data_IF_952374531958
#
_entry.id   IF_952374531958
#
_cell.length_a   1.000
_cell.length_b   1.000
_cell.length_c   1.000
_cell.angle_alpha   90.00
_cell.angle_beta   90.00
_cell.angle_gamma   90.00
#
_symmetry.space_group_name_H-M   'P 1'
#
loop_
_entity.id
_entity.type
_entity.pdbx_description
1 polymer ?
#
# COMPACT_ATOMS: atom_id res chain seq x y z
N UNK A 1 -19.96 -0.73 -40.34
CA UNK A 1 -19.60 0.51 -39.29
C UNK A 1 -19.28 -0.38 -37.97
N UNK A 2 -18.68 -1.22 -37.94
CA UNK A 2 -18.05 -1.50 -36.79
C UNK A 2 -18.30 -0.41 -35.40
N UNK A 3 -18.97 -0.29 -34.59
CA UNK A 3 -19.16 0.29 -33.21
C UNK A 3 -17.85 0.12 -32.15
N UNK A 4 -16.87 0.73 -32.72
CA UNK A 4 -16.06 0.35 -31.74
C UNK A 4 -16.71 0.75 -30.47
N UNK A 5 -17.01 -0.19 -29.35
CA UNK A 5 -17.20 -0.91 -28.37
C UNK A 5 -16.01 0.70 -27.44
N UNK A 6 -16.00 1.04 -26.93
CA UNK A 6 -15.04 1.90 -25.58
C UNK A 6 -14.42 0.41 -25.08
N UNK A 7 -13.33 0.54 -25.09
CA UNK A 7 -12.39 -1.01 -24.91
C UNK A 7 -12.84 -0.40 -23.60
N UNK A 8 -13.57 -2.11 -23.04
CA UNK A 8 -13.35 -2.24 -21.18
C UNK A 8 -12.47 -1.58 -20.79
N UNK A 9 -12.87 -0.39 -19.27
CA UNK A 9 -12.15 -0.07 -18.69
C UNK A 9 -11.12 -0.92 -18.18
N UNK A 10 -9.60 -0.90 -18.11
CA UNK A 10 -8.78 -1.80 -17.51
C UNK A 10 -9.35 -2.39 -16.38
N UNK A 11 -9.63 -3.22 -16.32
CA UNK A 11 -10.16 -3.99 -14.47
C UNK A 11 -9.02 -4.19 -13.80
N UNK A 12 -8.91 -3.24 -12.58
CA UNK A 12 -7.92 -3.42 -11.88
C UNK A 12 -7.70 -4.79 -11.06
N UNK A 13 -6.21 -4.72 -11.13
CA UNK A 13 -6.14 -6.07 -10.48
C UNK A 13 -6.50 -6.33 -8.89
N UNK A 14 -6.81 -7.60 -8.81
CA UNK A 14 -6.40 -7.83 -7.49
C UNK A 14 -5.96 -6.89 -6.08
N UNK A 15 -6.39 -6.94 -5.44
CA UNK A 15 -5.50 -5.34 -4.19
C UNK A 15 -4.49 -6.16 -3.91
N UNK A 16 -4.75 -7.73 -3.54
CA UNK A 16 -3.27 -8.74 -3.14
C UNK A 16 -1.95 -8.41 -4.13
N UNK A 17 -2.20 -8.41 -5.39
CA UNK A 17 -1.72 -8.43 -6.48
C UNK A 17 -1.16 -7.23 -6.82
N UNK A 18 -1.73 -5.86 -6.94
CA UNK A 18 -1.08 -4.54 -6.87
C UNK A 18 -0.60 -4.45 -5.40
N UNK A 19 -0.67 -4.39 -4.18
CA UNK A 19 -0.43 -4.67 -3.34
C UNK A 19 1.46 -5.28 -3.15
N UNK A 20 1.21 -6.66 -4.08
CA UNK A 20 2.70 -7.59 -3.75
C UNK A 20 3.50 -6.67 -4.73
N UNK A 21 3.27 -6.09 -5.92
CA UNK A 21 3.98 -5.24 -7.00
C UNK A 21 4.05 -4.14 -6.54
N UNK A 22 3.71 -3.52 -5.97
CA UNK A 22 3.72 -1.68 -5.37
C UNK A 22 5.16 -2.18 -4.55
N UNK A 23 4.96 -3.48 -3.52
CA UNK A 23 6.21 -3.60 -2.26
C UNK A 23 7.46 -3.91 -3.25
N UNK A 24 7.08 -5.08 -3.96
CA UNK A 24 8.26 -5.25 -4.61
C UNK A 24 8.77 -4.04 -5.58
N UNK A 25 8.52 -3.28 -6.17
CA UNK A 25 8.62 -2.01 -7.06
C UNK A 25 9.50 -0.86 -5.74
N UNK A 26 9.11 -0.96 -4.92
CA UNK A 26 9.82 0.00 -3.67
C UNK A 26 10.49 -0.76 -2.86
N UNK A 27 10.79 -2.00 -3.46
CA UNK A 27 12.18 -2.60 -2.80
C UNK A 27 12.93 -2.64 -3.53
N UNK A 28 13.07 -2.70 -5.20
CA UNK A 28 14.01 -2.71 -6.30
C UNK A 28 14.56 -1.17 -6.26
N UNK A 29 13.94 -0.57 -5.66
CA UNK A 29 13.85 1.67 -6.18
C UNK A 29 14.69 2.12 -4.94
N UNK A 30 14.10 1.35 -3.01
CA UNK A 30 14.77 1.65 -2.31
C UNK A 30 16.06 1.41 -2.11
N UNK A 31 17.10 2.27 -1.92
CA UNK A 31 18.34 2.16 -1.76
C UNK A 31 18.12 1.72 -0.09
N UNK A 32 17.52 2.20 0.60
CA UNK A 32 17.32 1.75 2.19
C UNK A 32 16.19 0.70 2.32
N UNK A 33 16.09 -0.22 3.19
CA UNK A 33 14.69 -0.53 3.94
C UNK A 33 14.47 0.19 4.72
N UNK A 34 14.87 1.15 5.72
CA UNK A 34 14.45 1.81 6.82
C UNK A 34 13.90 3.24 5.82
N UNK A 35 12.86 3.79 6.64
CA UNK A 35 12.09 4.89 5.61
C UNK A 35 11.73 5.67 6.99
N UNK A 36 12.77 7.22 6.99
CA UNK A 36 12.45 8.14 8.25
C UNK A 36 11.11 8.64 8.44
N UNK A 37 9.64 7.83 7.51
CA UNK A 37 8.59 8.06 7.91
C UNK A 37 7.37 7.33 7.24
N UNK A 38 6.48 7.75 7.15
CA UNK A 38 5.31 7.17 6.53
C UNK A 38 5.24 7.78 5.35
N UNK A 39 5.18 7.17 3.94
CA UNK A 39 5.06 7.81 2.59
C UNK A 39 3.86 7.25 1.91
N UNK A 40 3.22 8.05 1.24
CA UNK A 40 2.26 8.11 0.65
C UNK A 40 2.54 8.26 -0.89
N UNK A 41 1.90 6.94 -1.34
CA UNK A 41 1.96 6.87 -3.04
C UNK A 41 0.90 6.69 -3.57
N UNK A 42 0.62 7.90 -4.86
CA UNK A 42 -0.28 7.55 -5.90
C UNK A 42 -0.23 6.14 -6.97
N UNK A 43 -1.13 5.53 -6.94
CA UNK A 43 -0.84 4.38 -8.15
C UNK A 43 -1.83 4.38 -9.12
N UNK A 44 -1.06 4.25 -10.23
CA UNK A 44 -2.20 4.60 -11.96
C UNK A 44 -1.63 3.24 -12.24
N UNK A 45 -2.72 2.54 -12.69
CA UNK A 45 -2.60 1.18 -13.73
C UNK A 45 -2.66 1.79 -14.90
N UNK A 46 -1.60 1.34 -15.46
CA UNK A 46 -1.54 1.50 -16.90
C UNK A 46 -2.05 0.54 -17.81
N UNK A 47 -1.70 -0.77 -17.48
CA UNK A 47 -1.90 -1.90 -18.65
C UNK A 47 -2.17 -2.67 -17.47
N UNK A 48 -3.51 -3.27 -16.97
CA UNK A 48 -3.87 -4.28 -16.47
C UNK A 48 -3.31 -5.69 -17.14
N UNK A 49 -3.13 -5.75 -17.97
CA UNK A 49 -2.54 -7.36 -18.81
C UNK A 49 -0.98 -7.74 -18.75
N UNK A 50 -0.36 -6.45 -18.55
CA UNK A 50 1.09 -6.86 -17.95
C UNK A 50 1.70 -7.10 -16.49
N UNK A 51 1.03 -7.24 -15.70
CA UNK A 51 1.24 -7.38 -14.88
C UNK A 51 2.19 -8.93 -14.35
N UNK A 52 2.00 -9.60 -15.62
CA UNK A 52 3.13 -11.38 -15.35
C UNK A 52 4.45 -11.06 -16.42
N UNK A 53 4.37 -9.70 -17.04
CA UNK A 53 5.81 -9.46 -18.19
C UNK A 53 6.39 -8.37 -17.71
N UNK A 54 5.71 -7.01 -17.13
CA UNK A 54 6.71 -6.05 -16.87
C UNK A 54 5.80 -5.19 -16.11
N UNK A 55 6.18 -5.10 -14.76
CA UNK A 55 5.39 -4.08 -13.92
C UNK A 55 6.13 -3.18 -13.94
N UNK A 56 6.61 -2.85 -14.93
CA UNK A 56 7.11 -1.51 -15.00
C UNK A 56 6.58 -0.71 -15.83
N UNK A 57 5.55 -1.44 -17.00
CA UNK A 57 4.29 -1.39 -17.98
C UNK A 57 3.24 -1.04 -17.55
N UNK A 58 3.07 -2.60 -16.16
CA UNK A 58 1.57 -2.03 -15.51
C UNK A 58 1.14 -1.11 -14.93
N UNK A 59 1.96 -0.17 -14.47
CA UNK A 59 1.65 0.71 -13.20
C UNK A 59 2.64 1.82 -13.12
N UNK A 60 2.17 2.54 -12.56
CA UNK A 60 2.79 4.08 -12.05
C UNK A 60 2.71 4.34 -11.03
N UNK A 61 3.95 4.58 -9.99
CA UNK A 61 4.19 5.07 -8.60
C UNK A 61 4.57 6.54 -8.35
N UNK A 62 3.26 7.55 -8.02
CA UNK A 62 3.97 8.73 -7.78
C UNK A 62 4.09 8.90 -6.31
N UNK A 63 5.15 9.54 -5.53
CA UNK A 63 5.16 9.75 -4.13
C UNK A 63 4.77 11.36 -3.76
N UNK A 64 3.55 11.22 -2.84
CA UNK A 64 2.43 12.23 -2.77
C UNK A 64 2.69 13.23 -1.46
N UNK A 65 3.65 12.84 -0.62
CA UNK A 65 3.73 12.97 0.72
C UNK A 65 4.69 12.00 1.57
N UNK A 66 5.14 12.44 2.91
CA UNK A 66 5.60 11.78 3.70
C UNK A 66 5.38 12.36 4.82
N UNK A 67 5.34 11.53 6.33
CA UNK A 67 5.16 12.12 7.70
C UNK A 67 5.28 11.28 8.46
N UNK A 68 6.42 11.75 9.57
CA UNK A 68 6.71 10.69 11.03
C UNK A 68 5.39 9.27 11.45
N UNK A 69 4.57 10.16 11.32
CA UNK A 69 3.01 9.93 11.98
C UNK A 69 2.27 9.34 10.48
N UNK A 70 1.74 8.48 10.20
CA UNK A 70 1.17 7.69 9.50
C UNK A 70 -0.60 8.47 9.53
N UNK A 71 -0.71 8.78 10.67
CA UNK A 71 -2.62 9.13 11.01
C UNK A 71 -2.31 11.01 10.23
N UNK A 72 -1.59 11.91 10.66
CA UNK A 72 -1.28 12.73 10.76
C UNK A 72 -0.50 13.31 8.87
N UNK A 73 -0.52 12.05 8.19
CA UNK A 73 0.20 11.79 7.12
C UNK A 73 -1.45 11.48 6.17
N UNK A 74 -2.26 10.96 6.56
CA UNK A 74 -3.57 10.65 6.02
C UNK A 74 -4.58 12.02 6.26
N UNK A 75 -4.42 12.43 7.34
CA UNK A 75 -5.51 13.57 7.41
C UNK A 75 -5.02 15.34 6.79
N UNK A 76 -3.94 14.97 6.19
CA UNK A 76 -2.85 15.72 5.79
C UNK A 76 -3.34 16.45 4.59
N UNK A 77 -3.94 17.95 4.01
CA UNK A 77 -4.04 18.34 2.97
C UNK A 77 -3.71 17.51 1.63
N UNK A 78 -2.19 17.19 1.78
CA UNK A 78 -1.53 16.83 0.41
C UNK A 78 -2.14 15.24 0.09
N UNK A 79 -2.40 14.59 0.87
CA UNK A 79 -3.07 13.06 1.12
C UNK A 79 -4.11 13.03 0.39
N UNK A 80 -4.76 14.47 -0.27
CA UNK A 80 -6.08 14.35 -1.01
C UNK A 80 -6.35 14.13 -2.37
N UNK A 81 -4.41 14.66 -3.04
CA UNK A 81 -4.22 14.03 -4.30
C UNK A 81 -4.49 12.40 -4.51
N UNK A 82 -4.83 11.82 -3.37
CA UNK A 82 -4.02 10.21 -3.82
C UNK A 82 -5.78 9.82 -4.19
N UNK A 83 -6.98 10.63 -3.84
CA UNK A 83 -7.93 10.10 -4.84
C UNK A 83 -8.43 10.57 -6.16
N UNK A 84 -6.93 11.08 -6.70
CA UNK A 84 -6.86 11.25 -8.00
C UNK A 84 -6.55 10.12 -8.66
N UNK A 85 -5.46 8.62 -8.40
CA UNK A 85 -4.92 7.99 -8.87
C UNK A 85 -6.33 6.36 -8.27
N UNK A 86 -5.79 5.99 -9.07
CA UNK A 86 -6.43 3.94 -9.25
C UNK A 86 -6.35 3.32 -7.76
N UNK A 87 -5.42 3.45 -7.31
CA UNK A 87 -5.12 3.31 -5.87
C UNK A 87 -4.22 4.21 -5.10
N UNK A 88 -4.15 4.13 -3.98
CA UNK A 88 -2.79 4.99 -3.05
C UNK A 88 -2.13 3.37 -2.30
N UNK A 89 -1.32 3.90 -2.33
CA UNK A 89 -0.22 3.07 -1.39
C UNK A 89 0.91 3.70 -0.16
N UNK A 90 0.23 3.26 1.52
CA UNK A 90 0.86 3.71 2.25
C UNK A 90 1.90 2.93 2.88
N UNK A 91 3.52 3.45 3.15
CA UNK A 91 4.12 2.51 3.27
C UNK A 91 5.10 3.10 4.43
N UNK A 92 5.17 2.08 5.21
CA UNK A 92 5.39 2.69 6.75
C UNK A 92 6.44 1.22 6.96
N UNK A 93 7.89 1.63 7.88
CA UNK A 93 8.91 0.90 8.22
C UNK A 93 8.97 0.29 9.92
N UNK A 94 8.74 -0.52 10.63
CA UNK A 94 8.44 -0.60 11.60
C UNK A 94 8.93 -2.07 12.64
N UNK A 95 8.46 -2.56 13.71
CA UNK A 95 9.42 -3.41 14.06
C UNK A 95 7.61 -4.50 14.60
N UNK A 96 8.10 -5.61 14.23
CA UNK A 96 7.04 -6.78 14.34
C UNK A 96 7.49 -7.56 15.42
N UNK A 97 6.97 -8.58 16.22
CA UNK A 97 7.05 -9.29 17.22
C UNK A 97 7.24 -10.60 16.05
N UNK A 98 8.30 -11.49 16.33
CA UNK A 98 7.86 -12.80 15.59
C UNK A 98 6.54 -13.20 15.66
N UNK A 99 5.69 -14.25 14.71
CA UNK A 99 4.63 -15.02 15.07
C UNK A 99 5.03 -16.22 15.99
N UNK A 100 4.27 -16.83 16.81
CA UNK A 100 4.91 -18.04 17.88
C UNK A 100 4.09 -18.87 17.02
N UNK A 101 4.62 -20.23 17.34
CA UNK A 101 4.45 -21.62 16.41
C UNK A 101 3.06 -21.69 16.07
N UNK A 102 2.00 -21.42 16.67
CA UNK A 102 0.36 -20.91 16.81
C UNK A 102 -0.24 -20.12 15.36
N UNK A 103 0.61 -18.98 15.21
CA UNK A 103 0.44 -18.17 14.41
C UNK A 103 0.31 -16.45 14.88
N UNK A 104 0.25 -16.72 16.60
CA UNK A 104 -0.41 -15.65 17.38
C UNK A 104 1.27 -14.73 17.19
N UNK A 105 0.48 -13.39 17.58
CA UNK A 105 2.00 -12.91 18.03
C UNK A 105 1.95 -12.75 19.18
N UNK A 106 3.61 -13.37 19.51
CA UNK A 106 3.98 -13.57 20.74
C UNK A 106 4.35 -12.15 21.12
N UNK A 107 3.86 -11.78 22.22
CA UNK A 107 4.11 -10.64 22.63
C UNK A 107 4.21 -9.14 22.23
N UNK A 108 4.26 -7.89 23.42
CA UNK A 108 4.81 -6.71 22.60
C UNK A 108 6.12 -6.82 21.81
N UNK A 109 6.45 -5.93 20.15
CA UNK A 109 7.40 -6.43 19.62
C UNK A 109 8.58 -5.29 20.14
N UNK A 110 8.15 -4.58 21.35
CA UNK A 110 9.08 -3.69 22.18
C UNK A 110 9.56 -4.41 23.18
N UNK A 111 9.12 -5.62 23.66
CA UNK A 111 9.90 -6.69 24.19
C UNK A 111 10.93 -8.35 24.13
N UNK A 112 10.42 -8.02 22.81
CA UNK A 112 10.65 -9.18 22.34
C UNK A 112 12.04 -9.22 21.64
N UNK A 113 13.41 -9.61 21.91
CA UNK A 113 14.72 -9.85 21.70
C UNK A 113 14.94 -10.43 20.13
N UNK A 114 13.75 -11.22 19.90
CA UNK A 114 13.76 -11.70 18.08
C UNK A 114 12.85 -10.80 17.36
N UNK A 115 12.51 -8.90 17.35
CA UNK A 115 11.61 -8.53 16.72
C UNK A 115 12.11 -8.51 15.30
N UNK A 116 11.83 -8.42 14.39
CA UNK A 116 12.05 -8.30 12.63
C UNK A 116 11.79 -6.95 12.38
N UNK A 117 12.10 -6.43 11.81
CA UNK A 117 12.50 -5.10 11.35
C UNK A 117 11.81 -5.02 9.97
N UNK A 118 10.22 -4.55 9.92
CA UNK A 118 9.68 -4.66 9.24
C UNK A 118 9.23 -3.93 7.85
N UNK A 119 8.52 -3.95 6.68
CA UNK A 119 8.24 -2.63 6.04
C UNK A 119 6.34 -3.24 5.70
N UNK A 120 6.02 -2.46 6.23
CA UNK A 120 4.44 -2.81 5.79
C UNK A 120 3.93 -1.60 4.46
N UNK A 121 3.63 -2.24 3.43
CA UNK A 121 2.79 -1.73 2.35
C UNK A 121 1.50 -1.94 2.73
N UNK A 122 0.53 -1.21 3.04
CA UNK A 122 -1.16 -1.08 2.80
C UNK A 122 -1.59 -0.52 1.30
N UNK A 123 -2.21 -1.28 0.13
CA UNK A 123 -2.72 -0.72 -0.63
C UNK A 123 -3.94 -0.46 -0.64
N UNK A 124 -4.98 0.81 -1.17
CA UNK A 124 -6.12 0.72 -0.57
C UNK A 124 -6.35 1.33 -2.37
N UNK A 125 -7.79 0.43 -2.87
CA UNK A 125 -8.57 1.17 -3.80
C UNK A 125 -10.19 1.11 -4.19
N UNK A 126 -10.49 1.18 -5.44
CA UNK A 126 -12.30 0.69 -4.71
C UNK A 126 -12.46 -0.75 -4.89
N UNK A 127 -11.46 -1.67 -5.07
CA UNK A 127 -11.83 -3.24 -5.27
C UNK A 127 -11.29 -3.59 -3.53
N UNK A 128 -11.00 -2.72 -2.63
CA UNK A 128 -10.96 -2.79 -1.52
C UNK A 128 -9.43 -2.75 -0.79
N UNK A 129 -9.00 -2.89 0.25
CA UNK A 129 -7.73 -3.02 1.16
C UNK A 129 -6.92 -4.33 1.26
N UNK A 130 -5.67 -4.11 0.91
CA UNK A 130 -4.46 -5.06 0.95
C UNK A 130 -3.44 -4.68 1.67
N UNK A 131 -2.64 -5.50 2.11
CA UNK A 131 -1.20 -5.11 2.46
C UNK A 131 -0.55 -6.10 2.37
N UNK A 132 0.70 -6.04 2.47
CA UNK A 132 2.10 -6.72 2.02
C UNK A 132 3.12 -6.32 3.10
N UNK A 133 3.49 -7.27 4.36
CA UNK A 133 5.15 -7.09 5.08
C UNK A 133 5.86 -8.08 4.77
N UNK A 134 6.97 -7.24 4.41
CA UNK A 134 8.50 -7.75 4.03
C UNK A 134 9.30 -7.57 5.30
N UNK A 135 10.26 -8.47 5.28
CA UNK A 135 11.58 -8.74 6.48
C UNK A 135 12.57 -8.28 5.85
N UNK A 136 12.98 -7.23 7.04
CA UNK A 136 14.35 -6.73 6.49
C UNK A 136 15.56 -7.93 6.42
N UNK A 137 15.52 -9.36 7.23
CA UNK A 137 16.66 -10.42 7.33
C UNK A 137 16.27 -11.37 6.57
N UNK A 138 15.07 -11.36 6.01
CA UNK A 138 14.28 -11.62 4.80
C UNK A 138 13.44 -11.41 3.99
N UNK A 139 14.33 -11.05 2.96
CA UNK A 139 13.90 -10.11 1.88
C UNK A 139 12.92 -10.78 1.00
N UNK A 140 13.26 -11.91 0.45
CA UNK A 140 12.46 -12.93 0.04
C UNK A 140 11.20 -13.57 0.07
N UNK A 141 10.90 -13.39 1.99
CA UNK A 141 9.66 -13.96 2.36
C UNK A 141 8.71 -12.30 2.44
N UNK A 142 7.70 -12.52 1.82
CA UNK A 142 6.71 -11.81 1.98
C UNK A 142 5.72 -12.56 2.64
N UNK A 143 4.75 -11.57 3.74
CA UNK A 143 3.58 -11.74 3.89
C UNK A 143 2.48 -10.68 3.74
N UNK A 144 1.30 -11.69 2.69
CA UNK A 144 -0.08 -10.93 2.08
C UNK A 144 -1.08 -11.14 3.14
N UNK A 145 -1.51 -9.87 2.97
CA UNK A 145 -3.03 -10.01 3.84
C UNK A 145 -3.83 -9.17 2.84
N UNK A 146 -5.18 -10.13 2.10
CA UNK A 146 -6.61 -9.90 1.59
C UNK A 146 -7.50 -8.96 2.51
N UNK A 147 -7.24 -7.58 2.85
CA UNK A 147 -7.75 -6.86 3.91
C UNK A 147 -8.61 -7.49 5.09
N UNK A 148 -8.00 -8.63 5.68
CA UNK A 148 -8.50 -9.14 6.76
C UNK A 148 -7.95 -9.38 8.26
N UNK A 149 -6.95 -8.20 7.60
CA UNK A 149 -6.16 -7.52 8.89
C UNK A 149 -7.25 -6.19 9.62
N UNK A 150 -7.70 -6.72 10.82
CA UNK A 150 -8.30 -5.68 11.97
C UNK A 150 -7.44 -4.16 12.45
N UNK A 151 -7.76 -3.42 12.42
CA UNK A 151 -6.70 -2.67 12.86
C UNK A 151 -7.21 -1.22 12.75
N UNK A 152 -6.30 0.09 13.88
CA UNK A 152 -6.67 1.24 13.72
C UNK A 152 -6.31 2.12 12.64
N UNK A 153 -4.91 1.35 12.08
CA UNK A 153 -4.63 1.86 10.48
C UNK A 153 -5.31 1.43 9.55
N UNK A 154 -5.90 -0.10 9.30
CA UNK A 154 -6.94 -0.55 8.23
C UNK A 154 -8.12 0.57 8.31
N UNK A 155 -8.52 0.69 9.62
CA UNK A 155 -9.37 1.30 9.65
C UNK A 155 -9.57 2.67 9.23
N UNK A 156 -8.39 3.66 9.51
CA UNK A 156 -8.12 5.06 9.00
C UNK A 156 -7.70 5.06 7.65
N UNK A 157 -7.29 3.77 7.14
CA UNK A 157 -7.23 4.25 5.66
C UNK A 157 -8.65 4.07 4.57
N UNK A 158 -9.26 2.83 4.91
CA UNK A 158 -10.27 2.93 4.55
C UNK A 158 -11.24 4.07 4.61
N UNK A 159 -11.35 4.73 5.92
CA UNK A 159 -12.11 5.61 6.08
C UNK A 159 -11.23 7.12 5.14
N UNK A 160 -10.06 7.43 5.10
CA UNK A 160 -9.34 8.13 4.29
C UNK A 160 -10.06 7.89 2.46
N UNK A 161 -10.10 6.82 2.09
CA UNK A 161 -10.30 6.45 0.88
C UNK A 161 -11.86 6.83 0.92
N UNK A 162 -12.70 6.43 1.18
CA UNK A 162 -14.43 6.32 1.38
C UNK A 162 -15.03 7.85 1.61
N UNK A 163 -13.66 8.82 2.21
CA UNK A 163 -14.07 10.64 2.27
C UNK A 163 -14.48 10.89 1.38
N UNK A 164 -14.24 10.49 -0.44
CA UNK A 164 -14.35 11.04 -1.55
C UNK A 164 -13.63 11.86 -1.57
N UNK A 165 -13.40 12.71 -2.78
CA UNK A 165 -12.49 13.43 -3.31
C UNK A 165 -13.00 15.05 -2.16
N UNK A 166 -12.08 15.58 -1.76
CA UNK A 166 -12.79 16.84 -0.89
C UNK A 166 -13.29 17.34 -2.02
N UNK A 167 -14.37 18.31 -1.62
CA UNK A 167 -14.95 19.31 -2.51
C UNK A 167 -14.28 20.62 -1.77
N UNK A 168 -13.62 20.97 -2.52
CA UNK A 168 -12.95 22.43 -2.21
C UNK A 168 -14.05 23.23 -2.91
N UNK A 169 -14.93 23.57 -1.81
CA UNK A 169 -16.05 25.21 -1.98
C UNK A 169 -15.03 26.21 -2.05
N UNK A 170 -15.18 26.62 -3.42
CA UNK A 170 -14.27 28.27 -3.59
C UNK A 170 -15.32 29.00 -3.00
N UNK A 171 -14.61 29.40 -2.14
CA UNK A 171 -15.49 31.11 -1.80
C UNK A 171 -15.02 32.15 -2.43
#
# INVERSE_FOLDING_TARGET
MNLDLPEPCPQLPGTVSLATFVEQRLHITLDTFELPGAHLHGVTVVDSKCFDSDADAAFRLSFLAEHPDVYELLEAPSSALGRMFDAVAVVTTGWAAPLGENGEVEGAPSQHAKRRRVRLTVVVSDQGVASVVRFADEPDEIITDAGSATGSLADAINGYWAQGPAVIESR
#
